data_IF_956353184161
#
_entry.id   IF_956353184161
#
_cell.length_a   1.000
_cell.length_b   1.000
_cell.length_c   1.000
_cell.angle_alpha   90.00
_cell.angle_beta   90.00
_cell.angle_gamma   90.00
#
_symmetry.space_group_name_H-M   'P 1'
#
loop_
_entity.id
_entity.type
_entity.pdbx_description
1 polymer ?
#
# COMPACT_ATOMS: atom_id res chain seq x y z
N UNK A 1 18.56 -8.11 -15.88
CA UNK A 1 17.33 -9.14 -15.63
C UNK A 1 16.41 -8.16 -15.37
N UNK A 2 15.07 -8.69 -16.02
CA UNK A 2 14.09 -8.19 -15.40
C UNK A 2 13.42 -8.89 -14.55
N UNK A 3 13.20 -7.73 -13.14
CA UNK A 3 12.71 -8.68 -12.21
C UNK A 3 11.17 -8.60 -11.87
N UNK A 4 10.52 -8.58 -12.93
CA UNK A 4 8.96 -8.78 -13.21
C UNK A 4 8.63 -10.28 -13.04
N UNK A 5 7.67 -10.04 -12.11
CA UNK A 5 7.32 -12.08 -12.17
C UNK A 5 6.21 -12.48 -13.16
N UNK A 6 5.73 -11.25 -13.22
CA UNK A 6 4.36 -11.61 -14.52
C UNK A 6 3.56 -9.89 -14.45
N UNK A 7 3.10 -9.92 -15.90
CA UNK A 7 3.05 -8.75 -16.61
C UNK A 7 1.30 -9.36 -16.88
N UNK A 8 0.60 -8.57 -16.58
CA UNK A 8 -1.13 -8.69 -17.53
C UNK A 8 -1.55 -7.99 -17.74
N UNK A 9 -1.36 -7.47 -18.62
CA UNK A 9 -1.66 -5.76 -19.57
C UNK A 9 -2.55 -5.64 -19.46
N UNK A 10 -3.91 -7.12 -19.66
CA UNK A 10 -5.61 -6.85 -19.81
C UNK A 10 -5.82 -6.47 -18.30
N UNK A 11 -5.16 -6.78 -17.30
CA UNK A 11 -5.51 -6.58 -15.70
C UNK A 11 -4.76 -5.49 -15.45
N UNK A 12 -3.95 -5.20 -15.77
CA UNK A 12 -3.05 -3.91 -15.41
C UNK A 12 -3.93 -2.56 -16.24
N UNK A 13 -4.06 -2.43 -17.49
CA UNK A 13 -5.60 -1.86 -18.09
C UNK A 13 -6.61 -1.28 -17.49
N UNK A 14 -7.50 -2.89 -16.64
CA UNK A 14 -9.12 -2.44 -16.31
C UNK A 14 -8.61 -1.91 -14.68
N UNK A 15 -7.33 -2.26 -14.08
CA UNK A 15 -7.51 -1.62 -12.85
C UNK A 15 -7.02 -0.63 -12.98
N UNK A 16 -6.16 0.67 -13.60
CA UNK A 16 -5.60 1.54 -13.96
C UNK A 16 -6.79 2.51 -14.48
N UNK A 17 -7.80 2.02 -15.31
CA UNK A 17 -9.07 2.70 -15.62
C UNK A 17 -10.19 2.53 -14.59
N UNK A 18 -10.02 1.78 -13.86
CA UNK A 18 -10.81 1.45 -12.12
C UNK A 18 -10.49 2.64 -11.35
N UNK A 19 -9.01 2.64 -11.05
CA UNK A 19 -8.46 3.82 -10.33
C UNK A 19 -9.09 5.00 -10.77
N UNK A 20 -8.87 5.24 -11.64
CA UNK A 20 -8.94 6.66 -12.96
C UNK A 20 -10.64 6.88 -12.62
N UNK A 21 -11.75 6.33 -12.63
CA UNK A 21 -12.94 6.00 -12.49
C UNK A 21 -13.45 6.90 -10.97
N UNK A 22 -12.70 5.72 -10.31
CA UNK A 22 -12.97 5.91 -8.87
C UNK A 22 -12.47 7.31 -8.68
N UNK A 23 -11.08 7.87 -8.51
CA UNK A 23 -10.70 9.32 -8.67
C UNK A 23 -11.94 10.08 -9.14
N UNK A 24 -12.59 10.00 -10.45
CA UNK A 24 -13.36 11.09 -11.23
C UNK A 24 -14.48 11.23 -10.93
N UNK A 25 -14.89 9.98 -10.07
CA UNK A 25 -16.75 9.81 -9.62
C UNK A 25 -16.44 10.03 -8.12
N UNK A 26 -15.71 10.39 -7.64
CA UNK A 26 -15.52 9.90 -5.54
C UNK A 26 -15.77 9.00 -5.11
N UNK A 27 -15.53 8.05 -5.93
CA UNK A 27 -15.95 6.32 -5.45
C UNK A 27 -14.87 6.01 -4.48
N UNK A 28 -15.19 5.23 -3.42
CA UNK A 28 -14.34 4.79 -2.01
C UNK A 28 -13.36 3.42 -3.19
N UNK A 29 -11.87 3.55 -3.09
CA UNK A 29 -11.11 2.57 -3.23
C UNK A 29 -10.09 2.13 -2.38
N UNK A 30 -10.13 1.05 -1.96
CA UNK A 30 -9.08 0.87 -1.40
C UNK A 30 -8.10 -0.38 -2.06
N UNK A 31 -6.86 0.78 -2.21
CA UNK A 31 -5.71 -0.63 -3.00
C UNK A 31 -4.87 -1.08 -1.91
N UNK A 32 -4.53 -2.70 -1.72
CA UNK A 32 -4.10 -3.29 -1.28
C UNK A 32 -3.02 -4.12 -1.76
N UNK A 33 -1.78 -3.48 -1.40
CA UNK A 33 -0.16 -4.04 -1.84
C UNK A 33 -0.05 -3.36 -3.45
N UNK A 34 -0.05 -4.61 -4.68
CA UNK A 34 0.17 -4.24 -6.00
C UNK A 34 -0.92 -2.95 -6.48
N UNK A 35 -2.13 -2.98 -5.21
CA UNK A 35 -3.66 -2.01 -5.37
C UNK A 35 -2.99 -0.88 -5.08
N UNK A 36 -1.95 -0.38 -4.31
CA UNK A 36 -1.33 0.89 -3.90
C UNK A 36 -0.78 1.29 -5.10
N UNK A 37 0.09 0.40 -5.31
CA UNK A 37 1.03 0.74 -7.13
C UNK A 37 0.32 1.43 -8.21
N UNK A 38 -0.87 0.68 -8.20
CA UNK A 38 -2.02 0.76 -9.62
C UNK A 38 -2.56 2.25 -9.15
N UNK A 39 -2.37 2.48 -8.07
CA UNK A 39 -3.34 3.87 -7.67
C UNK A 39 -2.32 4.66 -8.01
N UNK A 40 -0.95 4.80 -7.34
CA UNK A 40 -0.06 5.45 -7.44
C UNK A 40 0.58 5.53 -8.83
N UNK A 41 0.53 4.67 -10.20
CA UNK A 41 0.79 5.03 -11.10
C UNK A 41 -0.36 5.51 -12.29
N UNK A 42 -1.75 5.12 -11.57
CA UNK A 42 -3.24 5.57 -12.33
C UNK A 42 -3.10 7.25 -12.44
N UNK A 43 -2.68 7.65 -11.63
CA UNK A 43 -2.25 9.29 -11.07
C UNK A 43 -0.94 9.77 -11.65
N UNK A 44 -0.29 8.84 -12.50
CA UNK A 44 1.37 9.49 -13.08
C UNK A 44 2.24 9.10 -12.18
N UNK A 45 2.17 8.62 -11.30
CA UNK A 45 3.51 8.47 -10.25
C UNK A 45 4.38 7.32 -10.87
N UNK A 46 5.54 6.58 -10.18
CA UNK A 46 6.71 5.64 -10.37
C UNK A 46 7.13 4.49 -9.42
N UNK A 47 7.16 3.69 -9.86
CA UNK A 47 7.81 2.45 -8.83
C UNK A 47 8.97 2.09 -8.95
N UNK A 48 9.72 1.72 -7.95
CA UNK A 48 10.64 0.92 -8.03
C UNK A 48 10.77 -0.50 -8.14
N UNK A 49 11.15 -1.18 -9.42
CA UNK A 49 11.02 -2.53 -9.47
C UNK A 49 11.81 -3.73 -8.26
N UNK A 50 12.85 -2.93 -7.23
CA UNK A 50 13.37 -3.77 -6.78
C UNK A 50 13.84 -3.21 -5.33
N UNK A 51 13.60 -3.60 -4.47
CA UNK A 51 14.36 -3.25 -2.96
C UNK A 51 15.63 -3.81 -2.40
N UNK A 52 16.42 -3.19 -2.48
CA UNK A 52 18.07 -3.76 -1.67
C UNK A 52 17.52 -3.39 -0.71
N UNK A 53 17.40 -4.80 -0.09
CA UNK A 53 16.91 -5.02 1.38
C UNK A 53 18.09 -4.80 2.53
N UNK A 54 18.74 -3.72 2.50
CA UNK A 54 20.00 -4.26 3.19
C UNK A 54 20.24 -3.66 4.69
N UNK A 55 18.80 -3.14 4.78
CA UNK A 55 18.42 -3.28 5.87
C UNK A 55 17.50 -4.36 6.74
N UNK A 56 16.88 -5.48 6.08
CA UNK A 56 16.16 -6.06 6.52
C UNK A 56 14.35 -6.23 6.53
N UNK A 57 14.09 -4.92 6.43
CA UNK A 57 12.72 -4.11 7.00
C UNK A 57 11.75 -4.66 5.63
N UNK A 58 12.84 -5.12 4.87
CA UNK A 58 12.04 -5.47 3.83
C UNK A 58 12.49 -6.72 2.57
N UNK A 59 13.02 -7.70 3.46
CA UNK A 59 13.68 -8.71 2.53
C UNK A 59 12.73 -10.04 2.81
N UNK A 60 12.15 -10.21 1.69
CA UNK A 60 11.24 -11.20 1.28
C UNK A 60 12.52 -12.52 1.30
N UNK A 61 11.82 -13.55 2.14
CA UNK A 61 12.42 -15.07 1.92
C UNK A 61 12.48 -15.49 0.65
N UNK A 62 13.77 -15.90 0.21
CA UNK A 62 14.01 -15.95 -1.45
C UNK A 62 13.25 -17.19 -1.70
N UNK A 63 12.93 -18.07 -1.03
CA UNK A 63 12.05 -19.33 -1.25
C UNK A 63 10.37 -19.21 -1.67
N UNK A 64 10.40 -19.62 -3.19
CA UNK A 64 9.08 -19.16 -3.58
C UNK A 64 8.25 -20.06 -2.64
N UNK A 65 8.27 -21.48 -1.97
CA UNK A 65 7.53 -22.10 -1.28
C UNK A 65 7.19 -21.48 0.38
N UNK A 66 7.70 -20.43 0.86
CA UNK A 66 7.56 -19.65 1.95
C UNK A 66 6.66 -18.92 1.63
N UNK A 67 5.94 -18.00 1.34
CA UNK A 67 5.18 -16.76 1.24
C UNK A 67 4.47 -16.37 2.60
N UNK A 68 5.82 -15.86 3.40
CA UNK A 68 5.93 -15.65 4.72
C UNK A 68 5.96 -14.28 4.97
N UNK A 69 4.79 -13.50 4.97
CA UNK A 69 4.79 -12.01 5.65
C UNK A 69 5.96 -12.03 6.42
N UNK A 70 6.82 -10.86 6.07
CA UNK A 70 7.52 -10.52 7.10
C UNK A 70 6.25 -8.92 7.89
N UNK A 71 6.48 -9.16 9.79
CA UNK A 71 6.13 -8.08 10.14
C UNK A 71 7.12 -6.89 10.86
N UNK A 72 6.73 -5.61 10.52
CA UNK A 72 7.19 -4.39 11.07
C UNK A 72 6.36 -3.55 11.40
N UNK A 73 6.63 -2.48 12.00
CA UNK A 73 6.09 -1.33 12.40
C UNK A 73 6.05 -0.37 10.91
N UNK A 74 4.48 0.46 10.93
CA UNK A 74 4.23 1.92 9.72
C UNK A 74 4.01 2.71 10.77
N UNK A 75 4.50 4.25 10.62
CA UNK A 75 3.98 5.19 11.66
C UNK A 75 2.83 5.81 10.85
N UNK A 76 2.02 6.26 11.04
CA UNK A 76 1.08 6.75 10.01
C UNK A 76 0.93 8.47 10.62
N UNK A 77 0.71 9.02 9.55
CA UNK A 77 0.60 10.61 9.32
C UNK A 77 -0.69 10.91 10.05
N UNK A 78 -0.24 12.08 10.85
CA UNK A 78 -1.59 13.10 11.65
C UNK A 78 -2.36 13.22 10.77
N UNK A 79 -3.61 13.74 10.57
CA UNK A 79 -4.61 14.08 10.08
C UNK A 79 -5.25 13.70 8.50
N UNK A 80 -4.16 12.30 8.11
CA UNK A 80 -5.13 11.39 7.34
C UNK A 80 -6.25 11.26 7.48
N UNK A 81 -6.41 10.70 6.11
CA UNK A 81 -7.75 9.64 6.03
C UNK A 81 -7.65 8.23 6.47
N UNK A 82 -6.26 7.95 6.39
CA UNK A 82 -5.98 6.50 7.08
C UNK A 82 -5.85 6.68 8.57
N UNK A 83 -5.29 7.01 9.57
CA UNK A 83 -5.40 7.59 10.48
C UNK A 83 -6.74 7.62 10.99
N UNK A 84 -7.33 8.54 10.61
CA UNK A 84 -8.63 8.36 11.18
C UNK A 84 -9.29 6.76 10.44
N UNK A 85 -9.27 6.39 9.92
CA UNK A 85 -10.09 5.01 9.70
C UNK A 85 -9.30 3.75 10.33
N UNK A 86 -7.54 3.77 10.78
CA UNK A 86 -7.00 3.07 11.82
C UNK A 86 -6.91 3.51 13.10
N UNK A 87 -7.68 4.87 13.47
CA UNK A 87 -8.02 5.28 15.18
C UNK A 87 -8.36 3.84 16.17
N UNK A 88 -9.21 2.90 15.74
CA UNK A 88 -9.56 1.64 16.86
C UNK A 88 -8.46 0.96 17.07
N UNK A 89 -7.41 1.00 16.13
CA UNK A 89 -6.35 0.10 16.32
C UNK A 89 -4.61 0.67 16.11
N UNK A 90 -4.53 2.30 16.26
CA UNK A 90 -3.38 2.58 16.44
C UNK A 90 -2.92 2.61 17.66
N UNK A 91 -1.75 2.59 17.86
CA UNK A 91 -1.14 3.19 19.18
C UNK A 91 0.25 3.89 18.91
N UNK A 92 -0.31 5.31 19.64
CA UNK A 92 1.02 6.23 19.28
C UNK A 92 1.00 6.61 18.12
N UNK A 93 -0.01 6.33 17.10
CA UNK A 93 0.57 6.46 15.52
C UNK A 93 1.03 5.82 14.71
N UNK A 94 1.08 4.55 15.54
CA UNK A 94 2.00 3.17 15.06
C UNK A 94 0.94 2.08 14.77
N UNK A 95 1.43 1.33 13.65
CA UNK A 95 0.84 0.05 13.41
C UNK A 95 1.86 -1.21 13.30
N UNK A 96 1.34 -2.38 13.94
CA UNK A 96 2.15 -3.71 13.05
C UNK A 96 1.53 -4.24 12.02
N UNK A 97 2.63 -4.00 10.84
CA UNK A 97 1.57 -4.82 9.60
C UNK A 97 3.07 -5.99 9.10
N UNK A 98 1.74 -6.70 8.15
CA UNK A 98 2.30 -8.08 7.87
C UNK A 98 2.61 -7.48 5.96
N UNK A 99 3.79 -7.69 5.73
CA UNK A 99 4.36 -7.16 4.30
C UNK A 99 5.03 -8.51 3.62
N UNK A 100 4.73 -8.28 2.13
CA UNK A 100 5.20 -8.56 1.37
C UNK A 100 5.62 -8.35 -0.25
N UNK A 101 6.38 -7.36 0.04
CA UNK A 101 6.40 -7.04 -1.33
C UNK A 101 7.73 -6.70 -1.76
N UNK A 102 8.49 -6.33 -3.16
CA UNK A 102 10.25 -6.35 -3.30
C UNK A 102 9.81 -4.92 -3.95
N UNK A 103 8.98 -4.58 -4.67
CA UNK A 103 8.75 -2.83 -4.93
C UNK A 103 8.21 -1.71 -4.22
N UNK A 104 8.70 -0.33 -4.63
CA UNK A 104 7.76 0.72 -3.68
C UNK A 104 7.91 1.60 -5.00
N UNK A 105 6.62 2.23 -4.13
CA UNK A 105 6.81 3.61 -4.73
C UNK A 105 7.85 4.62 -4.76
N UNK A 106 8.63 5.32 -5.91
CA UNK A 106 9.83 5.65 -5.90
C UNK A 106 9.33 7.11 -6.19
N UNK A 107 8.48 7.38 -7.07
CA UNK A 107 8.04 9.16 -6.91
C UNK A 107 6.12 8.73 -6.88
N UNK A 108 5.62 9.65 -5.84
CA UNK A 108 4.53 9.55 -5.64
C UNK A 108 3.77 10.78 -6.76
N UNK A 109 2.81 10.56 -7.58
CA UNK A 109 1.75 11.25 -7.95
C UNK A 109 1.41 12.47 -7.41
N UNK A 110 1.17 13.20 -8.48
CA UNK A 110 0.39 14.58 -7.81
C UNK A 110 -0.88 14.19 -8.06
N UNK A 111 -1.49 15.01 -6.69
CA UNK A 111 -3.09 14.79 -6.45
C UNK A 111 -3.14 13.72 -5.18
N UNK A 112 -2.05 12.76 -4.93
CA UNK A 112 -1.67 11.99 -3.88
C UNK A 112 -0.92 12.29 -2.69
N UNK A 113 -1.01 12.10 -1.26
CA UNK A 113 -0.09 12.35 -0.45
C UNK A 113 0.00 11.15 0.48
N UNK A 114 1.11 10.82 1.06
CA UNK A 114 1.61 9.87 1.90
C UNK A 114 0.92 9.80 3.24
N UNK A 115 0.41 8.42 3.59
CA UNK A 115 -0.08 8.69 5.05
C UNK A 115 0.32 7.47 5.73
N UNK A 116 1.43 6.81 5.64
CA UNK A 116 2.25 6.21 6.32
C UNK A 116 3.69 5.40 5.82
N UNK A 117 4.67 5.52 6.39
CA UNK A 117 6.38 5.28 6.38
C UNK A 117 6.65 3.88 7.24
N UNK A 118 7.43 3.44 6.62
CA UNK A 118 8.00 2.24 7.44
C UNK A 118 9.40 2.60 7.87
N UNK A 119 9.93 2.49 9.05
CA UNK A 119 10.89 2.80 9.92
C UNK A 119 12.69 3.36 8.75
N UNK A 120 12.59 2.79 7.83
CA UNK A 120 13.72 2.98 6.32
C UNK A 120 13.02 4.10 5.32
N UNK A 121 12.09 4.75 5.95
CA UNK A 121 11.18 5.94 4.73
C UNK A 121 10.78 5.50 3.92
N UNK A 122 10.78 4.34 3.73
CA UNK A 122 9.44 3.24 2.54
C UNK A 122 8.25 3.84 2.67
N UNK A 123 7.45 4.26 1.54
CA UNK A 123 6.07 4.48 1.57
C UNK A 123 5.41 3.46 1.98
N UNK A 124 4.50 2.57 2.62
CA UNK A 124 3.72 2.04 2.86
C UNK A 124 2.51 2.64 2.80
N UNK A 125 1.95 3.41 2.75
CA UNK A 125 0.55 4.26 2.26
C UNK A 125 0.40 5.10 1.82
N UNK A 126 -0.81 5.85 0.79
CA UNK A 126 -0.93 6.85 0.21
C UNK A 126 -2.56 6.85 0.17
N UNK A 127 -2.77 8.36 -0.26
CA UNK A 127 -4.36 8.86 0.06
C UNK A 127 -4.31 9.56 -1.19
N UNK A 128 -5.52 9.72 -1.49
CA UNK A 128 -6.08 10.46 -2.35
C UNK A 128 -6.37 12.10 -1.79
N UNK A 129 -6.22 13.44 -2.18
CA UNK A 129 -6.01 14.50 -1.61
C UNK A 129 -7.91 15.21 -1.72
N UNK A 130 -8.12 14.53 -2.84
CA UNK A 130 -9.25 15.09 -3.06
C UNK A 130 -10.81 14.17 -3.58
N UNK A 131 -10.30 12.81 -3.23
CA UNK A 131 -10.98 11.50 -3.37
C UNK A 131 -11.02 10.62 -2.30
N UNK A 132 -12.33 9.66 -1.74
CA UNK A 132 -12.04 8.67 -0.87
C UNK A 132 -11.20 7.38 -0.90
N UNK A 133 -9.73 7.58 -1.71
CA UNK A 133 -8.80 6.84 -2.16
C UNK A 133 -8.05 6.25 -1.32
N UNK A 134 -7.46 4.97 -0.79
CA UNK A 134 -6.42 4.64 0.13
C UNK A 134 -6.73 3.64 -0.23
N UNK A 135 -4.42 3.91 -0.60
CA UNK A 135 -3.45 2.64 -0.67
C UNK A 135 -2.63 2.10 0.14
N UNK A 136 -2.85 1.18 0.73
CA UNK A 136 -1.82 0.66 1.37
C UNK A 136 -0.93 -0.92 1.25
N UNK A 137 0.30 -0.48 1.44
CA UNK A 137 1.65 -1.27 0.81
C UNK A 137 1.53 -2.43 1.43
N UNK A 138 1.14 -3.15 3.06
CA UNK A 138 1.05 -4.22 3.54
C UNK A 138 -0.43 -5.10 2.96
N UNK A 139 -0.50 -6.14 3.75
CA UNK A 139 -1.37 -7.38 3.28
C UNK A 139 -2.36 -7.15 4.81
N UNK A 140 -3.20 -6.08 5.00
CA UNK A 140 -4.18 -6.52 6.30
C UNK A 140 -5.32 -7.56 5.79
N UNK A 141 -5.25 -8.26 5.01
CA UNK A 141 -5.99 -9.48 4.92
C UNK A 141 -5.14 -10.67 5.39
N UNK A 142 -3.86 -10.61 5.68
CA UNK A 142 -3.17 -11.91 5.81
C UNK A 142 -3.56 -12.60 7.05
N UNK A 143 -4.31 -13.86 7.09
CA UNK A 143 -4.40 -14.71 7.89
C UNK A 143 -4.22 -14.63 9.49
N UNK A 144 -2.57 -13.86 9.46
CA UNK A 144 -1.89 -13.73 10.63
C UNK A 144 -1.97 -12.39 11.37
N UNK A 145 -2.10 -11.47 10.34
CA UNK A 145 -2.44 -10.19 10.76
C UNK A 145 -3.82 -10.13 11.83
N UNK A 146 -3.50 -9.00 12.15
CA UNK A 146 -5.04 -8.69 13.11
C UNK A 146 -5.70 -7.81 11.84
N UNK A 147 -6.99 -8.77 11.81
CA UNK A 147 -8.22 -8.60 10.56
C UNK A 147 -8.79 -7.11 11.22
N UNK A 148 -8.74 -6.53 12.35
CA UNK A 148 -9.51 -5.37 13.10
C UNK A 148 -8.70 -4.96 11.88
N UNK A 149 -7.67 -4.09 11.54
CA UNK A 149 -6.99 -3.45 10.31
C UNK A 149 -7.71 -3.62 8.78
N UNK A 150 -8.00 -4.44 8.65
CA UNK A 150 -8.91 -4.94 7.28
C UNK A 150 -10.41 -4.39 7.59
N UNK A 151 -10.74 -4.74 8.61
CA UNK A 151 -12.35 -4.15 8.93
C UNK A 151 -12.23 -2.61 9.35
N UNK A 152 -11.50 -2.22 10.05
CA UNK A 152 -11.49 -0.27 9.99
C UNK A 152 -11.32 0.54 8.44
N UNK A 153 -10.51 0.16 7.90
CA UNK A 153 -10.24 0.40 6.37
C UNK A 153 -11.21 0.22 6.11
N UNK A 154 -12.09 -0.63 5.42
CA UNK A 154 -13.80 -1.04 4.76
C UNK A 154 -14.44 0.31 5.84
N UNK A 155 -14.24 -0.26 6.88
CA UNK A 155 -15.61 0.37 7.56
C UNK A 155 -15.48 2.44 7.48
N UNK A 156 -14.10 2.51 7.06
CA UNK A 156 -14.04 4.28 7.07
C UNK A 156 -14.14 4.42 5.35
N UNK A 157 -14.49 3.61 4.03
CA UNK A 157 -14.89 3.89 2.86
C UNK A 157 -16.08 3.66 2.50
#
# INVERSE_FOLDING_TARGET
>A
MPQLTSTDRLRDNVELTLCRAAAQHKKPLLGICRGMQIINTAFGGTLEQHIDGADGTHTNPTILSDHRFIRHSVRVETNSHLERALTPVLTNSELIISSAHHQRVARLAEGLQVSAYAPDGTIEAIESIDAPIIGVQWHPEDPAADISQLHALLGHL
#
